data_IF_742024159754
#
_entry.id   IF_742024159754
#
_cell.length_a   1.000
_cell.length_b   1.000
_cell.length_c   1.000
_cell.angle_alpha   90.00
_cell.angle_beta   90.00
_cell.angle_gamma   90.00
#
_symmetry.space_group_name_H-M   'P 1'
#
loop_
_entity.id
_entity.type
_entity.pdbx_description
1 polymer ?
#
# COMPACT_ATOMS: atom_id res chain seq x y z
N UNK A 1 3.31 41.87 5.14
CA UNK A 1 4.80 41.71 5.65
C UNK A 1 4.31 40.22 6.47
N UNK A 2 5.63 39.68 5.85
CA UNK A 2 5.11 37.99 6.04
C UNK A 2 6.22 37.79 7.53
N UNK A 3 5.69 37.11 8.62
CA UNK A 3 6.32 37.15 9.90
C UNK A 3 7.15 35.81 9.34
N UNK A 4 8.33 35.96 9.97
CA UNK A 4 9.68 34.95 9.47
C UNK A 4 9.17 33.71 10.89
N UNK A 5 8.70 32.81 10.11
CA UNK A 5 8.43 31.15 10.82
C UNK A 5 10.16 30.88 11.27
N UNK A 6 9.57 30.50 12.70
CA UNK A 6 10.54 29.46 13.54
C UNK A 6 10.80 27.94 12.89
N UNK A 7 12.04 27.59 13.09
CA UNK A 7 12.32 26.07 12.55
C UNK A 7 11.24 25.06 13.03
N UNK A 8 10.37 25.20 14.39
CA UNK A 8 9.47 24.39 14.74
C UNK A 8 8.02 24.80 14.06
N UNK A 9 8.37 25.63 13.82
CA UNK A 9 6.86 26.39 12.79
C UNK A 9 6.82 25.63 11.26
N UNK A 10 8.25 25.74 10.97
CA UNK A 10 8.30 25.00 9.40
C UNK A 10 8.16 23.60 9.94
N UNK A 11 8.48 22.56 11.03
CA UNK A 11 8.08 21.37 11.15
C UNK A 11 6.59 20.82 11.44
N UNK A 12 5.66 21.95 12.16
CA UNK A 12 4.73 21.39 12.22
C UNK A 12 3.85 21.65 10.91
N UNK A 13 4.43 22.18 9.98
CA UNK A 13 3.65 22.90 8.77
C UNK A 13 4.20 21.41 8.08
N UNK A 14 5.36 21.11 7.72
CA UNK A 14 5.54 19.87 7.42
C UNK A 14 4.35 18.43 7.93
N UNK A 15 4.89 17.95 9.13
CA UNK A 15 3.98 17.42 9.60
C UNK A 15 2.41 17.44 9.90
N UNK A 16 1.88 18.54 9.25
CA UNK A 16 0.50 18.72 9.25
C UNK A 16 0.00 18.38 7.59
N UNK A 17 1.26 18.49 6.67
CA UNK A 17 1.28 18.80 5.30
C UNK A 17 1.24 16.85 4.87
N UNK A 18 2.26 16.43 5.87
CA UNK A 18 2.44 14.32 5.97
C UNK A 18 1.08 14.03 6.34
N UNK A 19 0.15 14.41 8.14
CA UNK A 19 -0.47 13.82 8.09
C UNK A 19 -2.06 14.06 6.98
N UNK A 20 -2.08 15.27 6.81
CA UNK A 20 -3.25 15.26 5.61
C UNK A 20 -2.59 14.44 4.15
N UNK A 21 -1.54 14.43 3.95
CA UNK A 21 -0.74 13.37 2.41
C UNK A 21 -1.63 12.25 2.64
N UNK A 22 -1.47 12.17 4.13
CA UNK A 22 -1.69 10.47 4.66
C UNK A 22 -3.28 10.26 4.78
N UNK A 23 -3.97 11.32 4.88
CA UNK A 23 -5.48 11.35 5.05
C UNK A 23 -5.99 11.29 3.89
N UNK A 24 -5.17 11.60 2.59
CA UNK A 24 -6.06 11.57 1.62
C UNK A 24 -5.62 10.22 0.59
N UNK A 25 -4.78 9.50 1.22
CA UNK A 25 -4.48 8.47 0.08
C UNK A 25 -4.72 6.60 1.17
N UNK A 26 -5.89 6.44 1.15
CA UNK A 26 -6.33 5.20 2.31
C UNK A 26 -5.73 4.39 1.26
N UNK A 27 -4.65 3.89 1.64
CA UNK A 27 -3.57 2.73 1.19
C UNK A 27 -4.25 1.34 1.75
N UNK A 28 -5.17 1.07 2.29
CA UNK A 28 -5.91 0.51 3.25
C UNK A 28 -6.18 -0.81 1.88
N UNK A 29 -5.66 -2.02 1.98
CA UNK A 29 -6.16 -3.07 0.74
C UNK A 29 -7.24 -3.57 0.78
N UNK A 30 -8.39 -2.44 0.30
CA UNK A 30 -9.77 -3.18 0.35
C UNK A 30 -10.25 -4.07 -0.92
N UNK A 31 -10.85 -4.68 -0.68
CA UNK A 31 -10.89 -5.90 -1.65
C UNK A 31 -12.15 -4.79 -3.03
N UNK A 32 -11.65 -4.98 -4.11
CA UNK A 32 -12.72 -4.18 -5.19
C UNK A 32 -14.02 -5.60 -4.93
N UNK A 33 -14.75 -4.79 -5.76
CA UNK A 33 -15.87 -5.57 -6.04
C UNK A 33 -15.89 -6.45 -6.82
N UNK A 34 -15.24 -5.78 -7.75
CA UNK A 34 -14.88 -6.82 -9.00
C UNK A 34 -13.83 -8.20 -8.58
N UNK A 35 -13.23 -8.60 -7.66
CA UNK A 35 -12.37 -9.62 -7.35
C UNK A 35 -11.18 -9.60 -7.40
N UNK A 36 -11.01 -9.00 -8.62
CA UNK A 36 -9.66 -8.96 -9.81
C UNK A 36 -8.69 -7.88 -8.63
N UNK A 37 -7.59 -8.56 -7.88
CA UNK A 37 -6.63 -7.38 -7.49
C UNK A 37 -5.16 -7.22 -8.49
N UNK A 38 -4.57 -6.21 -8.72
CA UNK A 38 -3.98 -5.75 -9.65
C UNK A 38 -2.82 -5.52 -8.51
N UNK A 39 -1.40 -5.78 -8.62
CA UNK A 39 -0.31 -4.95 -8.39
C UNK A 39 1.02 -4.33 -8.90
N UNK A 40 1.41 -3.14 -8.79
CA UNK A 40 2.58 -3.29 -9.11
C UNK A 40 3.74 -3.65 -8.46
N UNK A 41 5.04 -4.03 -8.91
CA UNK A 41 5.88 -3.87 -7.94
C UNK A 41 6.49 -2.83 -8.07
N UNK A 42 6.92 -2.24 -6.97
CA UNK A 42 7.86 -0.67 -6.81
C UNK A 42 9.21 -0.37 -7.57
N UNK A 43 10.06 -1.53 -7.50
CA UNK A 43 11.25 -1.64 -8.70
C UNK A 43 10.71 -0.82 -9.76
N UNK A 44 9.91 -1.95 -10.39
CA UNK A 44 9.31 -1.92 -11.69
C UNK A 44 7.68 -1.21 -12.30
N UNK A 45 7.20 -0.03 -11.93
CA UNK A 45 6.14 0.71 -11.92
C UNK A 45 5.06 0.31 -13.29
N UNK A 46 5.98 0.30 -14.38
CA UNK A 46 4.91 -0.05 -16.01
C UNK A 46 4.43 -1.74 -15.86
N UNK A 47 4.42 -2.39 -15.37
CA UNK A 47 3.81 -3.79 -15.13
C UNK A 47 3.03 -3.68 -13.85
N UNK A 48 1.76 -3.45 -14.18
CA UNK A 48 0.16 -4.26 -13.39
C UNK A 48 0.64 -5.47 -13.63
N UNK A 49 0.51 -6.67 -12.63
CA UNK A 49 0.23 -7.62 -12.13
C UNK A 49 -0.91 -8.78 -12.00
N UNK A 50 -1.70 -8.86 -12.06
CA UNK A 50 -3.06 -10.04 -11.52
C UNK A 50 -2.33 -10.93 -10.55
N UNK A 51 -3.11 -10.46 -9.25
CA UNK A 51 -2.88 -11.67 -8.46
C UNK A 51 -4.48 -12.45 -7.48
N UNK A 52 -3.77 -13.34 -6.97
CA UNK A 52 -4.90 -14.07 -6.48
C UNK A 52 -5.01 -13.88 -4.80
N UNK A 53 -6.26 -13.59 -4.46
CA UNK A 53 -6.17 -13.36 -3.04
C UNK A 53 -6.55 -14.35 -2.12
N UNK A 54 -5.48 -14.44 -1.18
CA UNK A 54 -4.97 -15.65 -0.56
C UNK A 54 -6.03 -15.90 1.05
N UNK A 55 -6.40 -14.98 1.51
CA UNK A 55 -6.68 -14.69 2.40
C UNK A 55 -7.36 -13.32 2.86
N UNK A 56 -8.81 -13.03 2.77
CA UNK A 56 -9.30 -11.89 3.09
C UNK A 56 -10.11 -12.01 4.59
N UNK A 57 -9.80 -10.82 5.70
CA UNK A 57 -10.79 -10.48 6.67
C UNK A 57 -11.59 -9.23 6.47
N UNK A 58 -12.48 -9.26 7.12
CA UNK A 58 -13.86 -8.51 7.51
C UNK A 58 -13.16 -7.36 8.46
N UNK A 59 -12.89 -6.12 7.85
CA UNK A 59 -13.05 -4.88 9.44
C UNK A 59 -13.98 -3.68 8.99
N UNK A 60 -14.41 -3.26 10.25
CA UNK A 60 -15.36 -2.12 10.30
C UNK A 60 -16.33 -2.44 8.68
N UNK A 61 -17.61 -3.60 8.94
CA UNK A 61 -18.25 -3.38 7.60
C UNK A 61 -17.14 -3.87 6.00
N UNK A 62 -16.01 -3.61 6.19
CA UNK A 62 -15.57 -3.80 4.76
C UNK A 62 -14.55 -4.91 4.21
N UNK A 63 -15.04 -5.84 3.12
CA UNK A 63 -13.69 -6.86 3.13
C UNK A 63 -12.35 -6.48 3.11
N UNK A 64 -10.82 -6.59 3.67
CA UNK A 64 -9.88 -6.47 3.05
C UNK A 64 -8.97 -7.49 2.71
N UNK A 65 -7.68 -7.37 2.10
CA UNK A 65 -7.14 -8.38 1.91
C UNK A 65 -6.05 -8.03 3.08
N UNK A 66 -5.87 -9.81 3.08
CA UNK A 66 -4.59 -9.84 4.49
C UNK A 66 -3.42 -10.65 3.91
N UNK A 67 -4.09 -11.29 2.94
CA UNK A 67 -2.64 -12.18 2.31
C UNK A 67 -3.00 -12.11 0.50
N UNK A 68 -2.31 -12.05 -0.01
CA UNK A 68 -2.16 -12.05 -1.70
C UNK A 68 -1.30 -13.77 -1.93
N UNK A 69 -0.92 -13.95 -3.13
CA UNK A 69 -0.32 -15.08 -3.90
C UNK A 69 0.58 -13.90 -4.69
N UNK A 70 2.00 -14.49 -4.43
CA UNK A 70 2.34 -14.27 -5.29
C UNK A 70 2.68 -14.00 -6.88
N UNK A 71 2.88 -13.15 -7.76
CA UNK A 71 2.75 -13.25 -9.11
C UNK A 71 4.15 -14.12 -9.58
N UNK A 72 5.08 -14.04 -8.83
CA UNK A 72 6.39 -14.94 -9.34
C UNK A 72 6.98 -16.05 -8.90
N UNK A 73 6.50 -16.42 -7.20
CA UNK A 73 6.47 -17.31 -7.09
C UNK A 73 5.36 -18.41 -6.51
N UNK A 74 4.30 -17.80 -6.25
CA UNK A 74 3.29 -18.43 -5.90
C UNK A 74 2.94 -18.14 -4.40
N UNK A 75 3.71 -18.00 -3.77
CA UNK A 75 3.62 -18.12 -2.22
C UNK A 75 2.71 -16.93 -1.64
N UNK A 76 2.43 -17.50 -0.65
CA UNK A 76 1.52 -16.21 -0.09
C UNK A 76 2.39 -15.00 0.61
N UNK A 77 1.93 -14.10 0.28
CA UNK A 77 2.41 -12.33 0.52
C UNK A 77 1.43 -11.86 1.86
N UNK A 78 2.07 -11.14 3.23
CA UNK A 78 1.59 -10.56 3.72
C UNK A 78 1.25 -8.72 3.76
N UNK A 79 0.33 -8.46 4.04
CA UNK A 79 -0.03 -6.69 3.83
C UNK A 79 0.99 -6.34 4.77
N UNK A 80 1.92 -5.46 4.64
CA UNK A 80 2.81 -4.90 5.66
C UNK A 80 2.46 -3.26 5.77
N UNK A 81 1.97 -3.07 7.14
CA UNK A 81 1.51 -1.66 7.50
C UNK A 81 2.54 -0.49 7.41
N UNK A 82 4.05 -0.84 7.38
CA UNK A 82 4.45 0.25 7.17
C UNK A 82 5.12 0.46 5.89
N UNK A 83 5.49 -0.51 5.02
CA UNK A 83 4.98 0.11 3.31
C UNK A 83 3.95 -0.01 2.56
N UNK A 84 2.66 -0.27 3.52
CA UNK A 84 1.57 -0.09 2.41
C UNK A 84 1.19 -1.03 1.50
N UNK A 85 1.66 -2.04 1.50
CA UNK A 85 2.35 -2.95 0.36
C UNK A 85 2.06 -4.47 0.65
N UNK A 86 2.03 -5.27 -0.60
CA UNK A 86 2.57 -6.96 -0.29
C UNK A 86 3.49 -6.91 -0.34
N UNK A 87 4.40 -7.61 0.64
CA UNK A 87 6.01 -7.86 0.68
C UNK A 87 6.34 -9.30 0.71
N UNK A 88 6.91 -9.64 -0.30
CA UNK A 88 7.78 -10.87 -0.52
C UNK A 88 9.14 -10.90 -0.21
N UNK A 89 9.76 -12.23 0.70
CA UNK A 89 11.04 -12.27 1.41
C UNK A 89 11.35 -13.52 0.31
N UNK A 90 10.51 -14.27 0.04
CA UNK A 90 10.97 -16.13 -0.75
C UNK A 90 11.76 -16.05 -2.10
N UNK A 91 11.43 -14.83 -2.59
CA UNK A 91 12.20 -14.85 -3.82
C UNK A 91 13.49 -14.07 -3.81
N UNK A 92 14.62 -14.48 -4.28
CA UNK A 92 16.11 -13.95 -3.62
C UNK A 92 16.29 -12.38 -2.90
N UNK A 93 15.02 -11.71 -3.51
CA UNK A 93 15.52 -10.13 -2.96
C UNK A 93 13.84 -9.91 -2.48
N UNK A 94 13.48 -8.72 -1.41
CA UNK A 94 12.70 -8.49 -0.93
C UNK A 94 11.55 -7.41 -2.31
N UNK A 95 10.53 -7.93 -2.56
CA UNK A 95 10.00 -7.26 -3.72
C UNK A 95 9.11 -6.83 -2.93
N UNK A 96 8.37 -5.62 -3.28
CA UNK A 96 7.61 -4.64 -2.94
C UNK A 96 6.16 -4.35 -3.70
N UNK A 97 5.11 -4.64 -3.67
CA UNK A 97 4.01 -4.53 -4.35
C UNK A 97 3.01 -4.27 -3.84
N UNK A 98 2.95 -2.67 -4.35
CA UNK A 98 1.82 -1.66 -4.09
C UNK A 98 0.62 -2.55 -5.03
N UNK A 99 -0.71 -2.42 -3.76
CA UNK A 99 -2.00 -2.34 -4.65
C UNK A 99 -2.64 -1.43 -5.22
N UNK A 100 -3.38 -1.37 -6.69
CA UNK A 100 -3.84 -0.31 -7.50
C UNK A 100 -4.73 -1.18 -7.79
N UNK A 101 -6.03 -0.27 -7.73
CA UNK A 101 -7.54 -0.13 -8.35
C UNK A 101 -7.23 0.30 -10.21
N UNK A 102 -8.08 -0.55 -10.55
CA UNK A 102 -7.82 -0.69 -12.12
C UNK A 102 -7.49 1.02 -12.61
#
# INVERSE_FOLDING_TARGET
>A
MGRRQTMMEKYKIQMKAYRKKRMKNDSTPYLPSDGNVYVIDSLDPGKKMQVQVVKTKVKSQRKIIESIACPICGNEMFWDHHWEAFTCLKHGKKAIYELVEK
#
